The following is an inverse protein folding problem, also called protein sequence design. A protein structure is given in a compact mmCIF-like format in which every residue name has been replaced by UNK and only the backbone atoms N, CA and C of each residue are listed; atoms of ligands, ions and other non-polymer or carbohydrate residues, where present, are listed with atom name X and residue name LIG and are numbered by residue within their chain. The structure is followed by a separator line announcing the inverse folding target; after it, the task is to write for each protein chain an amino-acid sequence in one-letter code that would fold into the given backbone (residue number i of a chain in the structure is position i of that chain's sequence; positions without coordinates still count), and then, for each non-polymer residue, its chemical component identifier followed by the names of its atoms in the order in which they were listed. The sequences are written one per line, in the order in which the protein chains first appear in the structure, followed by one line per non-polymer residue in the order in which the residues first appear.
data_IF_344725178853
#
_entry.id   IF_344725178853
#
_cell.length_a   1.000
_cell.length_b   1.000
_cell.length_c   1.000
_cell.angle_alpha   90.00
_cell.angle_beta   90.00
_cell.angle_gamma   90.00
#
_symmetry.space_group_name_H-M   'P 1'
#
loop_
_entity.id
_entity.type
_entity.pdbx_description
1 polymer ?
#
# COMPACT_ATOMS: atom_id res chain seq x y z
N UNK A 1 -1.76 -9.61 -13.94
CA UNK A 1 -0.96 -10.72 -13.90
C UNK A 1 -0.30 -11.14 -13.17
N UNK A 2 -0.98 -12.75 -12.42
CA UNK A 2 -0.20 -12.78 -11.14
C UNK A 2 0.79 -14.01 -11.48
N UNK A 3 1.81 -14.61 -11.39
CA UNK A 3 2.98 -15.51 -11.76
C UNK A 3 3.54 -16.21 -10.16
N UNK A 4 3.06 -17.26 -10.28
CA UNK A 4 3.77 -18.37 -9.13
C UNK A 4 4.89 -19.24 -9.27
N UNK A 5 5.54 -18.83 -8.57
CA UNK A 5 6.88 -19.92 -8.46
C UNK A 5 5.86 -21.70 -8.39
N UNK A 6 6.90 -22.56 -9.12
CA UNK A 6 6.25 -23.85 -8.67
C UNK A 6 6.33 -24.26 -7.22
N UNK A 7 7.31 -23.44 -6.25
CA UNK A 7 6.97 -23.48 -4.88
C UNK A 7 6.20 -23.39 -4.03
N UNK A 8 5.57 -22.36 -4.58
CA UNK A 8 4.83 -21.14 -3.94
C UNK A 8 3.89 -22.08 -2.86
N UNK A 9 3.18 -22.58 -3.31
CA UNK A 9 1.86 -23.25 -2.47
C UNK A 9 2.39 -24.39 -1.67
N UNK A 10 3.72 -25.19 -1.65
CA UNK A 10 4.12 -26.10 -1.07
C UNK A 10 4.58 -25.23 0.61
N UNK A 11 5.70 -24.23 0.03
CA UNK A 11 6.14 -23.31 0.77
C UNK A 11 5.10 -22.62 1.82
N UNK A 12 4.00 -22.04 1.22
CA UNK A 12 2.71 -21.61 1.93
C UNK A 12 1.84 -22.42 3.35
N UNK A 13 1.95 -23.93 2.54
CA UNK A 13 1.35 -24.84 3.29
C UNK A 13 1.97 -25.34 4.14
N UNK A 14 3.70 -25.87 3.91
CA UNK A 14 4.78 -25.65 5.27
C UNK A 14 4.53 -24.49 6.10
N UNK A 15 4.31 -23.15 5.89
CA UNK A 15 4.36 -22.43 6.89
C UNK A 15 3.58 -22.52 7.60
N UNK A 16 2.00 -22.44 7.19
CA UNK A 16 0.96 -22.93 7.49
C UNK A 16 1.21 -23.69 8.42
N UNK A 17 1.24 -24.91 8.65
CA UNK A 17 1.42 -26.14 9.29
C UNK A 17 2.55 -25.75 10.38
N UNK A 18 4.01 -25.08 10.18
CA UNK A 18 4.88 -25.12 11.44
C UNK A 18 4.38 -24.08 11.88
N UNK A 19 3.76 -23.12 11.66
CA UNK A 19 3.41 -21.99 12.58
C UNK A 19 1.78 -21.98 12.80
N UNK A 20 0.67 -23.51 12.89
CA UNK A 20 -0.25 -23.47 13.43
C UNK A 20 -1.16 -22.37 13.22
N UNK A 21 -1.12 -21.77 11.91
CA UNK A 21 -1.64 -20.46 11.50
C UNK A 21 -3.01 -20.71 10.64
N UNK A 22 -4.13 -20.28 11.34
CA UNK A 22 -5.92 -20.27 10.59
C UNK A 22 -5.72 -19.41 9.31
N UNK A 23 -5.10 -18.14 9.37
CA UNK A 23 -4.98 -17.19 7.62
C UNK A 23 -3.19 -16.99 7.67
N UNK A 24 -3.18 -17.06 6.51
CA UNK A 24 -1.51 -16.69 5.72
C UNK A 24 -1.68 -16.11 4.99
N UNK A 25 -1.49 -14.81 4.30
CA UNK A 25 -1.78 -13.98 3.65
C UNK A 25 0.02 -13.82 3.02
N UNK A 26 0.11 -13.51 1.93
CA UNK A 26 1.50 -13.11 1.49
C UNK A 26 1.52 -11.83 0.34
N UNK A 27 2.52 -11.07 0.88
CA UNK A 27 2.83 -9.87 -0.37
C UNK A 27 3.44 -10.28 -1.25
N UNK A 28 3.20 -9.71 -2.42
CA UNK A 28 3.63 -10.44 -3.78
C UNK A 28 5.20 -9.30 -4.23
N UNK A 29 5.92 -9.98 -4.88
CA UNK A 29 6.92 -8.66 -5.67
C UNK A 29 5.80 -8.31 -6.60
N UNK A 30 5.81 -6.40 -6.51
CA UNK A 30 5.46 -5.69 -7.10
C UNK A 30 6.23 -5.75 -8.68
N UNK A 31 5.41 -5.94 -9.99
CA UNK A 31 5.95 -5.62 -11.53
C UNK A 31 5.30 -4.32 -11.73
N UNK A 32 6.33 -3.67 -12.68
CA UNK A 32 5.93 -2.04 -12.69
C UNK A 32 6.18 -2.06 -14.35
N UNK A 33 5.50 -2.27 -15.47
CA UNK A 33 5.73 -2.34 -16.23
C UNK A 33 5.99 -1.07 -17.50
N UNK A 34 4.77 -0.24 -16.94
CA UNK A 34 4.48 1.52 -18.05
C UNK A 34 5.14 2.52 -16.62
N UNK A 35 5.19 3.63 -16.97
CA UNK A 35 6.16 4.35 -17.00
C UNK A 35 5.02 5.28 -15.63
N UNK A 36 3.72 5.09 -15.48
CA UNK A 36 2.78 5.64 -14.98
C UNK A 36 3.05 4.58 -13.65
N UNK A 37 3.31 3.34 -13.96
CA UNK A 37 2.91 2.07 -13.09
C UNK A 37 4.75 2.66 -11.85
N UNK A 38 5.62 2.79 -12.49
CA UNK A 38 6.95 3.31 -12.03
C UNK A 38 6.56 4.59 -11.14
N UNK A 39 6.01 5.50 -11.38
CA UNK A 39 5.75 6.60 -10.90
C UNK A 39 4.88 6.86 -9.89
N UNK A 40 3.59 6.25 -10.20
CA UNK A 40 2.73 6.39 -8.54
C UNK A 40 2.54 4.81 -7.63
N UNK A 41 2.54 3.99 -8.28
CA UNK A 41 2.86 2.40 -7.24
C UNK A 41 3.72 2.58 -6.46
N UNK A 42 4.91 2.63 -6.34
CA UNK A 42 5.88 2.70 -5.68
C UNK A 42 5.82 3.72 -4.37
N UNK A 43 5.18 4.78 -4.39
CA UNK A 43 5.01 6.21 -3.33
C UNK A 43 3.82 5.42 -2.74
N UNK A 44 2.82 4.85 -3.46
CA UNK A 44 1.41 4.47 -2.60
C UNK A 44 1.92 3.34 -2.02
N UNK A 45 2.83 2.17 -2.33
CA UNK A 45 3.63 0.78 -1.65
C UNK A 45 4.32 1.72 -0.76
N UNK A 46 5.49 2.47 -0.48
CA UNK A 46 5.91 3.26 0.20
C UNK A 46 4.88 3.86 1.43
N UNK A 47 3.87 4.10 1.45
CA UNK A 47 3.31 5.05 2.10
C UNK A 47 2.29 3.84 2.71
N UNK A 48 1.94 2.89 2.13
CA UNK A 48 0.96 1.89 2.99
C UNK A 48 1.60 1.07 3.97
N UNK A 49 3.33 0.88 3.38
CA UNK A 49 4.59 -0.16 4.28
C UNK A 49 4.85 0.71 5.54
N UNK A 50 4.74 2.37 5.22
CA UNK A 50 5.29 3.36 6.26
C UNK A 50 3.96 3.19 7.24
N UNK A 51 2.34 3.57 6.96
CA UNK A 51 1.34 3.23 7.90
C UNK A 51 1.07 1.65 8.09
N UNK A 52 1.84 0.80 7.98
CA UNK A 52 1.25 -0.71 8.09
C UNK A 52 2.28 -1.16 9.07
N UNK A 53 2.38 -1.12 10.67
CA UNK A 53 2.84 -2.40 11.54
C UNK A 53 2.75 -3.65 11.04
N UNK A 54 3.87 -4.21 10.22
CA UNK A 54 3.69 -5.69 10.67
C UNK A 54 4.00 -6.44 11.97
N UNK A 55 4.63 -5.68 12.45
CA UNK A 55 5.14 -6.31 14.13
C UNK A 55 2.93 -6.37 14.53
N UNK A 56 2.84 -5.48 14.40
CA UNK A 56 1.11 -5.26 14.66
C UNK A 56 0.62 -5.98 14.35
N UNK A 57 0.27 -6.16 12.43
CA UNK A 57 -0.15 -7.04 11.96
C UNK A 57 0.02 -8.84 12.41
N UNK A 58 0.61 -9.20 12.51
CA UNK A 58 1.14 -10.62 13.18
C UNK A 58 1.44 -10.98 14.54
N UNK A 59 0.76 -9.55 15.56
CA UNK A 59 1.05 -10.25 16.77
C UNK A 59 -0.90 -10.78 17.02
N UNK A 60 -0.72 -11.69 18.11
CA UNK A 60 -2.15 -11.87 18.14
C UNK A 60 -3.05 -10.85 19.23
N UNK A 61 -2.05 -9.67 20.21
CA UNK A 61 -2.59 -8.88 21.22
C UNK A 61 -3.08 -7.54 20.28
N UNK A 62 -3.01 -7.28 19.00
CA UNK A 62 -3.50 -6.28 18.03
C UNK A 62 -4.60 -6.53 17.67
N UNK A 63 -5.40 -5.38 17.29
CA UNK A 63 -6.22 -5.33 16.28
C UNK A 63 -5.88 -5.16 14.53
N UNK A 64 -4.44 -4.91 14.64
CA UNK A 64 -4.52 -4.45 13.38
C UNK A 64 -4.60 -5.98 12.36
N UNK A 65 -4.96 -6.21 11.20
CA UNK A 65 -4.79 -6.89 10.35
C UNK A 65 -4.38 -6.51 9.09
N UNK A 66 -3.95 -7.19 8.01
CA UNK A 66 -3.66 -7.08 6.32
C UNK A 66 -3.99 -7.96 6.20
N UNK A 67 -4.51 -8.43 4.72
CA UNK A 67 -5.10 -9.30 3.67
C UNK A 67 -4.57 -8.99 2.61
N UNK A 68 -4.58 -9.72 2.13
CA UNK A 68 -3.92 -9.47 0.07
C UNK A 68 -4.35 -10.11 -0.63
N UNK A 69 -5.60 -9.88 -1.01
CA UNK A 69 -6.56 -10.81 -1.60
C UNK A 69 -5.67 -12.09 -2.51
N UNK A 70 -4.67 -11.21 -3.60
CA UNK A 70 -4.16 -11.98 -3.93
C UNK A 70 -3.84 -13.35 -4.00
N UNK A 71 -3.69 -13.23 -2.78
CA UNK A 71 -3.03 -14.46 -1.52
C UNK A 71 -3.41 -14.86 -0.52
N UNK A 72 -4.77 -15.56 -0.27
CA UNK A 72 -5.24 -15.86 1.31
C UNK A 72 -5.29 -17.70 1.09
N UNK A 73 -4.84 -18.19 2.11
CA UNK A 73 -4.74 -19.07 2.39
C UNK A 73 -5.56 -19.39 3.93
N UNK A 74 -6.20 -20.53 3.98
CA UNK A 74 -7.09 -20.90 4.89
C UNK A 74 -7.28 -22.15 5.49
N UNK A 75 -7.08 -22.20 7.07
CA UNK A 75 -7.77 -23.64 7.40
C UNK A 75 -9.06 -23.64 6.84
N UNK A 76 -9.51 -24.57 6.55
CA UNK A 76 -10.98 -25.04 5.94
C UNK A 76 -11.98 -24.54 7.22
N UNK A 77 -11.47 -25.17 8.57
CA UNK A 77 -12.98 -24.97 9.87
C UNK A 77 -12.59 -23.50 10.18
N UNK A 78 -11.69 -22.81 10.57
CA UNK A 78 -11.15 -21.66 10.62
C UNK A 78 -11.71 -20.83 9.76
N UNK A 79 -11.65 -21.15 8.41
CA UNK A 79 -12.47 -20.02 7.14
C UNK A 79 -14.09 -20.32 7.29
N UNK A 80 -14.56 -21.78 7.65
CA UNK A 80 -16.38 -21.69 7.86
C UNK A 80 -16.21 -21.04 8.92
N UNK A 81 -15.55 -21.02 9.99
CA UNK A 81 -15.85 -19.85 11.38
C UNK A 81 -16.28 -19.12 11.55
N UNK A 82 -15.55 -18.38 10.57
CA UNK A 82 -16.07 -16.51 10.30
C UNK A 82 -16.72 -16.29 9.09
N UNK A 83 -17.40 -17.39 8.76
CA UNK A 83 -18.41 -17.06 7.45
C UNK A 83 -17.99 -16.80 6.35
N UNK A 84 -16.49 -17.24 5.71
CA UNK A 84 -15.82 -17.14 4.65
C UNK A 84 -15.85 -15.42 4.15
N UNK A 85 -15.71 -15.84 2.58
CA UNK A 85 -16.05 -14.71 2.14
C UNK A 85 -17.49 -13.70 1.75
N UNK A 86 -18.64 -15.11 2.28
CA UNK A 86 -19.83 -13.80 2.17
C UNK A 86 -20.02 -13.51 3.19
N UNK A 87 -19.28 -13.55 4.27
CA UNK A 87 -19.44 -12.22 5.76
C UNK A 87 -18.61 -11.11 5.21
N UNK A 88 -18.08 -10.92 4.13
CA UNK A 88 -17.55 -9.32 3.88
C UNK A 88 -17.70 -8.80 2.57
N UNK A 89 -18.94 -9.83 2.06
CA UNK A 89 -19.25 -9.50 0.78
C UNK A 89 -19.66 -7.72 0.35
N UNK A 90 -20.15 -7.09 1.36
CA UNK A 90 -20.68 -5.94 1.08
C UNK A 90 -19.82 -4.99 1.25
N UNK A 91 -18.02 -5.34 1.91
CA UNK A 91 -16.93 -4.43 2.22
C UNK A 91 -16.14 -4.26 0.69
N UNK A 92 -15.68 -3.06 0.77
CA UNK A 92 -14.66 -2.29 -0.84
C UNK A 92 -13.37 -3.42 -0.21
N UNK A 93 -13.00 -3.10 0.83
CA UNK A 93 -11.92 -4.28 1.24
C UNK A 93 -12.08 -5.47 1.86
N UNK A 94 -12.56 -6.15 0.77
CA UNK A 94 -13.09 -7.56 1.33
C UNK A 94 -11.66 -8.44 2.10
N UNK A 95 -10.60 -7.94 1.61
CA UNK A 95 -9.30 -8.62 1.67
C UNK A 95 -8.66 -8.63 3.59
N UNK A 96 -8.54 -7.10 3.26
CA UNK A 96 -8.11 -6.65 5.11
C UNK A 96 -9.36 -7.00 5.61
N UNK A 97 -10.65 -7.24 5.31
CA UNK A 97 -11.68 -7.10 6.45
C UNK A 97 -12.01 -8.61 6.75
N UNK A 98 -11.76 -9.62 5.89
CA UNK A 98 -11.53 -10.84 6.14
C UNK A 98 -10.59 -11.36 7.25
N UNK A 99 -9.10 -10.88 7.09
CA UNK A 99 -8.20 -11.16 8.02
C UNK A 99 -8.49 -10.26 9.02
N UNK A 100 -8.95 -9.05 9.22
CA UNK A 100 -9.44 -8.32 10.14
C UNK A 100 -10.71 -8.98 11.49
N UNK A 101 -11.38 -9.95 10.54
CA UNK A 101 -12.46 -11.09 11.41
C UNK A 101 -11.56 -11.92 11.99
N UNK A 102 -11.09 -12.49 10.98
CA UNK A 102 -10.32 -13.74 11.45
C UNK A 102 -9.45 -13.30 13.02
N UNK A 103 -8.85 -12.39 12.88
CA UNK A 103 -8.30 -11.98 13.89
C UNK A 103 -8.97 -11.68 15.30
N UNK A 104 -10.47 -11.22 14.88
CA UNK A 104 -11.24 -10.46 16.37
C UNK A 104 -11.64 -11.65 16.53
N UNK A 105 -12.00 -13.04 15.63
CA UNK A 105 -12.53 -14.61 16.34
C UNK A 105 -11.23 -15.28 17.18
N UNK A 106 -10.30 -14.62 17.74
CA UNK A 106 -8.89 -15.35 18.13
C UNK A 106 -8.32 -16.42 17.14
N UNK A 107 -8.09 -15.97 15.90
CA UNK A 107 -7.60 -16.83 15.42
C UNK A 107 -6.40 -16.26 14.67
N UNK A 108 -5.72 -17.34 14.61
CA UNK A 108 -3.73 -16.98 14.66
C UNK A 108 -3.65 -16.92 12.89
N UNK A 109 -3.48 -15.23 12.55
CA UNK A 109 -3.03 -14.77 11.01
C UNK A 109 -1.49 -14.35 10.78
N UNK A 110 -1.04 -14.41 9.52
CA UNK A 110 0.61 -14.24 9.59
C UNK A 110 0.48 -13.15 8.06
N UNK A 111 0.68 -12.44 7.65
CA UNK A 111 1.17 -11.77 6.99
C UNK A 111 2.54 -12.01 6.61
N UNK A 112 3.36 -12.23 5.07
CA UNK A 112 4.62 -12.70 5.34
C UNK A 112 4.77 -11.73 4.48
N UNK A 113 6.08 -11.57 3.91
CA UNK A 113 6.98 -11.24 2.50
C UNK A 113 6.79 -12.71 1.85
N UNK A 114 5.93 -12.38 0.59
CA UNK A 114 5.82 -13.92 -0.44
C UNK A 114 6.96 -13.79 -1.62
N UNK A 115 7.65 -12.48 -1.34
CA UNK A 115 8.05 -11.57 -3.14
C UNK A 115 9.06 -12.52 -3.93
N UNK A 116 9.70 -13.66 -3.26
CA UNK A 116 10.30 -14.62 -4.08
C UNK A 116 9.43 -15.97 -4.32
N UNK A 117 8.01 -15.59 -3.98
CA UNK A 117 7.33 -16.93 -4.38
C UNK A 117 6.46 -16.54 -5.33
N UNK A 118 5.82 -15.33 -5.53
CA UNK A 118 5.06 -15.03 -6.40
C UNK A 118 5.08 -13.42 -6.54
N UNK A 119 4.71 -12.68 -8.21
CA UNK A 119 4.36 -11.44 -8.39
C UNK A 119 3.77 -11.17 -9.11
N UNK A 120 2.95 -10.01 -9.02
CA UNK A 120 1.99 -9.20 -9.93
C UNK A 120 2.38 -8.67 -10.52
N UNK A 121 1.89 -7.97 -11.35
CA UNK A 121 1.33 -6.80 -11.96
C UNK A 121 -0.44 -6.09 -12.11
N UNK A 122 -0.27 -5.11 -10.83
CA UNK A 122 -1.28 -4.93 -10.52
C UNK A 122 -2.53 -4.14 -11.10
N UNK A 123 -2.01 -3.33 -12.04
CA UNK A 123 -2.06 -2.18 -13.15
C UNK A 123 -1.68 -2.29 -14.23
N UNK A 124 -1.91 -1.73 -16.02
CA UNK A 124 -1.29 -2.04 -17.11
C UNK A 124 -1.07 -0.43 -17.24
N UNK A 125 -2.03 0.50 -16.90
CA UNK A 125 -2.00 1.81 -17.73
C UNK A 125 -2.61 2.77 -16.34
N UNK A 126 -2.33 4.10 -16.57
CA UNK A 126 -2.44 5.23 -15.63
C UNK A 126 -4.11 5.30 -14.79
N UNK A 127 -5.31 4.86 -16.42
CA UNK A 127 -6.69 4.90 -15.50
C UNK A 127 -7.16 3.81 -14.69
N UNK A 128 -6.19 2.53 -15.21
CA UNK A 128 -6.58 1.50 -13.83
C UNK A 128 -5.63 1.91 -12.77
N UNK A 129 -4.47 2.38 -12.28
CA UNK A 129 -4.18 3.11 -11.12
C UNK A 129 -4.93 3.92 -10.70
N UNK A 130 -5.72 4.78 -11.49
CA UNK A 130 -6.44 6.14 -11.05
C UNK A 130 -7.87 5.40 -10.32
N UNK A 131 -8.19 4.51 -10.96
CA UNK A 131 -10.02 3.77 -10.38
C UNK A 131 -9.47 2.63 -9.89
N UNK A 132 -8.36 2.05 -9.90
CA UNK A 132 -8.04 1.09 -8.38
C UNK A 132 -7.91 1.54 -7.39
N UNK A 133 -7.01 2.92 -7.11
CA UNK A 133 -6.77 3.22 -6.10
C UNK A 133 -8.13 4.38 -5.42
N UNK A 134 -8.03 5.18 -6.38
CA UNK A 134 -9.42 5.63 -6.02
C UNK A 134 -10.33 5.18 -5.29
N UNK A 135 -10.94 4.00 -5.47
CA UNK A 135 -11.62 2.83 -4.67
C UNK A 135 -11.45 3.34 -3.50
N UNK A 136 -10.18 2.74 -3.11
CA UNK A 136 -9.46 2.00 -1.74
C UNK A 136 -8.97 3.17 -0.97
N UNK A 137 -8.03 4.35 -1.17
CA UNK A 137 -7.43 5.02 -0.49
C UNK A 137 -8.19 6.02 0.10
N UNK A 138 -9.79 6.11 0.04
CA UNK A 138 -9.89 7.10 1.52
C UNK A 138 -10.82 6.09 2.36
N UNK A 139 -10.84 4.87 1.85
CA UNK A 139 -11.59 3.52 3.05
C UNK A 139 -10.66 3.04 3.69
N UNK A 140 -9.62 3.03 3.15
CA UNK A 140 -8.17 2.81 3.82
C UNK A 140 -7.67 3.76 5.29
N UNK A 141 -8.38 5.23 5.05
CA UNK A 141 -8.40 6.17 6.30
C UNK A 141 -9.66 6.33 6.77
N UNK A 142 -10.51 5.52 7.18
CA UNK A 142 -11.73 4.88 7.42
C UNK A 142 -12.32 6.19 7.74
N UNK A 143 -12.74 6.77 6.13
CA UNK A 143 -13.27 7.78 5.78
C UNK A 143 -13.28 9.49 6.27
N UNK A 144 -12.39 9.29 7.38
CA UNK A 144 -11.92 10.18 7.82
C UNK A 144 -10.93 11.29 6.86
N UNK A 145 -11.94 12.67 6.93
CA UNK A 145 -11.05 13.83 5.96
C UNK A 145 -9.93 14.37 6.93
N UNK A 146 -10.06 14.26 8.22
CA UNK A 146 -8.66 15.10 8.92
C UNK A 146 -7.50 14.18 8.43
N UNK A 147 -7.60 12.68 8.80
CA UNK A 147 -6.78 11.68 8.27
C UNK A 147 -6.60 11.71 6.66
N UNK A 148 -7.15 11.98 6.16
CA UNK A 148 -6.86 12.45 4.44
C UNK A 148 -6.05 13.28 4.39
N UNK A 149 -6.50 14.46 4.80
CA UNK A 149 -5.83 15.60 4.46
C UNK A 149 -4.23 15.59 5.36
N UNK A 150 -4.12 15.58 6.82
CA UNK A 150 -2.83 14.80 7.16
C UNK A 150 -2.03 14.17 6.40
N UNK A 151 -2.51 12.96 6.08
CA UNK A 151 -1.93 12.84 4.97
C UNK A 151 -1.30 12.91 3.35
N UNK A 152 -2.14 13.73 2.88
CA UNK A 152 -1.97 14.54 1.53
C UNK A 152 -1.05 15.35 2.08
N UNK A 153 -0.74 15.87 3.10
CA UNK A 153 -0.41 17.10 3.60
C UNK A 153 1.44 16.79 3.63
N UNK A 154 1.26 15.41 4.52
CA UNK A 154 2.75 14.96 4.78
C UNK A 154 3.57 14.06 3.77
N UNK A 155 2.62 13.07 2.78
CA UNK A 155 3.22 12.64 1.76
C UNK A 155 4.19 14.23 0.72
N UNK A 156 3.19 15.01 0.26
CA UNK A 156 3.79 16.50 0.14
C UNK A 156 5.15 16.85 0.40
N UNK A 157 4.93 17.20 1.86
CA UNK A 157 5.81 17.40 2.85
C UNK A 157 7.41 16.56 2.33
N UNK A 158 6.94 15.00 3.09
CA UNK A 158 8.12 14.84 3.24
C UNK A 158 8.64 14.29 1.48
N UNK A 159 8.34 14.19 0.78
CA UNK A 159 8.63 13.80 -0.85
C UNK A 159 9.39 15.45 -1.49
N UNK A 160 8.29 16.63 -1.27
CA UNK A 160 8.43 18.07 -2.12
C UNK A 160 9.51 19.05 -1.47
N UNK A 161 9.25 18.90 0.01
CA UNK A 161 10.30 20.11 0.93
C UNK A 161 11.32 20.05 0.50
N UNK A 162 12.40 18.39 0.81
CA UNK A 162 13.44 18.71 0.35
C UNK A 162 14.02 19.51 -0.85
N UNK A 163 13.38 19.62 -1.92
CA UNK A 163 13.19 20.01 -3.32
C UNK A 163 13.38 21.71 -3.25
N UNK A 164 11.86 21.73 -2.52
CA UNK A 164 11.57 23.55 -2.19
C UNK A 164 12.42 24.44 -2.01
N UNK A 165 13.03 24.02 -0.72
CA UNK A 165 14.09 23.94 0.47
C UNK A 165 15.43 24.76 -0.40
N UNK A 166 15.83 23.34 -1.28
CA UNK A 166 17.18 23.58 -1.94
C UNK A 166 17.10 24.76 -3.03
N UNK A 167 16.06 24.57 -3.95
CA UNK A 167 15.73 25.61 -4.76
C UNK A 167 15.57 27.31 -4.31
N UNK A 168 14.55 27.20 -2.85
CA UNK A 168 14.38 28.42 -2.36
C UNK A 168 16.34 29.10 -1.75
N UNK A 169 16.60 28.59 -1.59
CA UNK A 169 17.81 28.42 -1.42
C UNK A 169 19.03 28.92 -1.82
N UNK A 170 19.11 28.46 -2.98
CA UNK A 170 19.81 28.87 -4.39
C UNK A 170 19.23 29.93 -4.98
N UNK A 171 17.82 30.58 -4.63
CA UNK A 171 17.76 31.56 -5.46
C UNK A 171 17.52 32.84 -4.68
N UNK A 172 17.23 32.95 -2.98
CA UNK A 172 17.79 33.52 -2.28
C UNK A 172 18.80 33.91 -2.04
N UNK A 173 19.81 33.05 -2.25
CA UNK A 173 21.43 32.94 -1.97
C UNK A 173 21.58 33.15 -0.41
N UNK A 174 20.86 32.51 0.26
CA UNK A 174 21.03 32.67 1.94
C UNK A 174 22.22 31.69 2.25
N UNK A 175 23.66 31.82 1.94
CA UNK A 175 25.01 31.22 2.04
C UNK A 175 24.87 30.18 1.67
N UNK A 176 26.44 29.28 1.95
CA UNK A 176 26.80 28.06 1.89
C UNK A 176 26.39 27.36 2.98
N UNK A 177 26.23 27.76 3.98
CA UNK A 177 25.80 26.52 5.05
C UNK A 177 24.15 26.18 5.31
N UNK A 178 23.30 26.92 4.56
CA UNK A 178 22.37 26.79 4.71
C UNK A 178 21.87 26.00 3.56
N UNK A 179 22.35 26.12 2.15
CA UNK A 179 22.30 25.62 1.46
C UNK A 179 23.00 23.95 1.77
N UNK A 180 24.14 24.10 2.14
CA UNK A 180 24.83 22.61 2.83
C UNK A 180 23.52 21.72 3.44
N UNK A 181 23.04 22.07 4.39
CA UNK A 181 21.93 21.62 4.89
C UNK A 181 20.86 21.22 4.61
N UNK A 182 20.09 22.26 3.62
CA UNK A 182 19.33 21.52 2.31
C UNK A 182 20.01 20.74 1.36
N UNK A 183 20.77 20.30 1.18
CA UNK A 183 21.39 19.72 0.54
C UNK A 183 22.00 18.22 1.10
N UNK A 184 22.49 17.95 2.07
CA UNK A 184 22.47 17.00 3.06
C UNK A 184 20.55 16.62 3.35
N UNK A 185 19.39 17.01 3.48
CA UNK A 185 18.32 16.97 3.70
C UNK A 185 17.70 16.29 2.13
N UNK A 186 18.03 16.99 1.13
CA UNK A 186 17.63 16.52 -0.08
C UNK A 186 18.23 14.58 -0.25
N UNK A 187 19.81 15.01 0.07
CA UNK A 187 20.61 13.29 -0.07
C UNK A 187 20.03 12.66 1.06
N UNK A 188 19.55 12.46 2.38
CA UNK A 188 18.73 11.84 3.06
C UNK A 188 17.34 11.49 2.50
N UNK A 189 16.74 12.28 1.89
CA UNK A 189 15.61 11.86 1.20
C UNK A 189 15.44 10.65 -0.18
N UNK A 190 16.83 11.27 -0.85
CA UNK A 190 17.01 10.41 -1.89
C UNK A 190 17.68 8.92 -1.81
N UNK A 191 18.45 8.92 -0.37
CA UNK A 191 18.57 7.72 -0.40
C UNK A 191 17.83 6.90 0.67
N UNK A 192 16.52 7.39 1.39
CA UNK A 192 15.59 6.90 1.52
C UNK A 192 14.31 6.22 0.10
N UNK A 193 14.58 7.12 -0.77
CA UNK A 193 13.55 6.85 -2.13
C UNK A 193 14.81 5.76 -2.59
N UNK A 194 15.67 5.47 -3.00
CA UNK A 194 16.67 4.33 -3.53
C UNK A 194 16.56 3.28 -2.60
N UNK A 195 16.57 3.05 -1.29
CA UNK A 195 15.89 2.11 -0.11
C UNK A 195 14.66 1.79 -0.67
N UNK A 196 13.66 2.27 -1.18
CA UNK A 196 12.34 2.00 -1.51
C UNK A 196 12.67 1.32 -3.15
N UNK A 197 13.25 2.22 -4.09
CA UNK A 197 13.53 1.40 -5.21
C UNK A 197 14.16 0.18 -4.93
N UNK A 198 15.07 -0.18 -3.92
CA UNK A 198 15.71 -1.74 -3.85
C UNK A 198 14.42 -2.66 -3.56
N UNK A 199 13.66 -1.87 -2.52
CA UNK A 199 13.04 -2.88 -2.00
C UNK A 199 11.74 -3.55 -2.86
N UNK A 200 11.68 -2.43 -3.74
CA UNK A 200 10.71 -3.06 -4.83
C UNK A 200 11.12 -3.63 -6.00
N UNK A 201 12.81 -3.90 -6.72
CA UNK A 201 12.84 -4.09 -7.59
C UNK A 201 13.15 -3.25 -9.00
N UNK A 202 13.29 -1.76 -8.26
CA UNK A 202 12.91 -0.76 -9.50
C UNK A 202 14.58 -0.17 -9.50
N UNK A 203 14.63 -0.14 -11.30
CA UNK A 203 16.16 0.98 -11.34
C UNK A 203 16.40 2.02 -10.36
N UNK A 204 17.41 2.47 -10.07
CA UNK A 204 17.86 3.56 -9.07
C UNK A 204 17.33 5.01 -9.88
N UNK A 205 17.59 4.98 -11.04
CA UNK A 205 17.27 6.50 -11.61
C UNK A 205 15.64 7.12 -11.33
N UNK A 206 14.41 5.78 -10.75
CA UNK A 206 12.85 6.25 -10.51
C UNK A 206 12.96 6.78 -9.39
N UNK A 207 13.80 7.24 -8.47
CA UNK A 207 13.69 7.61 -7.64
C UNK A 207 13.53 9.50 -7.48
N UNK A 208 13.78 9.91 -8.86
CA UNK A 208 13.40 10.97 -8.84
C UNK A 208 11.95 11.36 -9.57
N UNK A 209 11.55 10.43 -9.73
CA UNK A 209 9.98 10.42 -10.15
C UNK A 209 9.02 10.20 -9.13
N UNK A 210 9.49 10.03 -7.65
CA UNK A 210 8.66 9.81 -6.68
C UNK A 210 7.95 11.53 -6.17
N UNK A 211 8.73 12.10 -6.61
CA UNK A 211 7.93 13.59 -6.44
C UNK A 211 6.30 13.42 -6.86
N UNK A 212 6.70 13.58 -8.62
CA UNK A 212 5.81 13.64 -9.44
C UNK A 212 4.85 12.21 -9.06
N UNK A 213 4.96 11.23 -8.43
CA UNK A 213 3.80 10.35 -7.74
C UNK A 213 3.30 10.50 -6.97
N UNK A 214 4.31 11.42 -5.85
CA UNK A 214 3.03 11.94 -4.58
C UNK A 214 2.20 13.05 -5.20
N UNK A 215 2.19 13.97 -5.83
CA UNK A 215 1.60 14.50 -6.38
C UNK A 215 -0.01 14.02 -7.07
N UNK A 216 0.64 13.30 -7.90
CA UNK A 216 -0.50 11.92 -8.59
C UNK A 216 -0.97 11.45 -7.40
N UNK A 217 -0.41 11.16 -6.32
CA UNK A 217 -1.26 10.05 -5.11
C UNK A 217 -1.99 10.81 -4.85
N UNK A 218 -1.80 12.18 -4.33
CA UNK A 218 -2.90 13.12 -3.61
C UNK A 218 -3.56 13.43 -4.31
N UNK A 219 -3.78 14.19 -5.36
CA UNK A 219 -4.68 13.87 -6.58
C UNK A 219 -5.96 13.27 -6.73
N UNK A 220 -5.70 11.70 -6.57
CA UNK A 220 -6.41 10.51 -6.77
C UNK A 220 -6.71 10.55 -5.30
N UNK A 221 -6.16 10.60 -3.60
CA UNK A 221 -6.51 11.24 -2.97
C UNK A 221 -7.53 11.75 -2.53
N UNK A 222 -7.52 12.87 -2.99
CA UNK A 222 -8.18 13.66 -3.14
C UNK A 222 -9.86 13.37 -3.61
N UNK A 223 -9.61 13.39 -4.90
CA UNK A 223 -10.47 12.71 -5.85
C UNK A 223 -11.08 11.56 -5.25
N UNK A 224 -10.27 10.69 -4.47
CA UNK A 224 -11.46 9.13 -3.60
C UNK A 224 -12.25 10.46 -2.74
N UNK A 225 -11.68 11.23 -2.32
CA UNK A 225 -12.24 11.69 -0.89
C UNK A 225 -13.63 12.50 -0.90
N UNK A 226 -13.32 13.07 -2.38
CA UNK A 226 -14.71 13.83 -3.20
C UNK A 226 -15.63 13.40 -3.60
N UNK A 227 -15.46 11.85 -4.33
CA UNK A 227 -16.44 11.04 -4.61
C UNK A 227 -17.06 10.44 -3.69
N UNK A 228 -16.49 9.84 -2.14
CA UNK A 228 -17.21 9.28 -1.67
C UNK A 228 -17.47 10.26 -1.07
N UNK A 229 -17.64 10.88 -0.49
CA UNK A 229 -18.27 12.38 0.08
C UNK A 229 -19.38 12.82 -0.39
N UNK A 230 -19.58 12.96 -1.77
CA UNK A 230 -20.18 13.62 -2.83
C UNK A 230 -21.71 12.42 -3.75
N UNK A 231 -20.73 11.24 -3.91
CA UNK A 231 -21.56 10.36 -4.60
C UNK A 231 -22.47 8.97 -3.68
N UNK A 232 -22.04 8.62 -2.62
CA UNK A 232 -22.13 7.64 -1.29
C UNK A 232 -22.11 6.14 -1.80
N UNK A 233 -21.68 6.15 -3.15
CA UNK A 233 -21.36 4.94 -4.24
C UNK A 233 -19.86 4.90 -4.49
N UNK A 234 -19.13 3.75 -4.71
CA UNK A 234 -18.47 3.07 -5.35
C UNK A 234 -18.48 2.06 -6.14
N UNK A 235 -18.31 2.69 -7.56
CA UNK A 235 -18.63 1.62 -8.40
C UNK A 235 -17.60 1.19 -8.91
N UNK A 236 -17.69 -0.48 -8.78
CA UNK A 236 -16.15 -1.00 -9.10
C UNK A 236 -16.55 -2.75 -9.91
N UNK A 237 -16.00 -2.68 -11.13
CA UNK A 237 -16.12 -3.63 -12.40
C UNK A 237 -17.84 -4.22 -12.07
N UNK A 238 -18.79 -3.29 -12.38
CA UNK A 238 -20.23 -3.45 -12.26
C UNK A 238 -21.03 -3.71 -11.25
N UNK A 239 -20.46 -3.55 -10.15
CA UNK A 239 -21.26 -3.55 -8.41
C UNK A 239 -21.28 -2.32 -8.01
N UNK A 240 -21.93 -1.56 -7.43
CA UNK A 240 -22.20 -0.36 -6.90
C UNK A 240 -22.23 -0.92 -5.25
N UNK A 241 -21.02 -0.62 -4.61
CA UNK A 241 -21.04 -0.50 -2.73
C UNK A 241 -21.77 0.58 -2.84
N UNK A 242 -22.99 0.91 -2.24
CA UNK A 242 -23.89 1.34 -0.91
C UNK A 242 -22.90 2.04 0.25
N UNK A 243 -22.79 3.08 0.39
CA UNK A 243 -21.94 3.66 2.05
C UNK A 243 -22.55 3.48 3.02
#
# INVERSE_FOLDING_TARGET
DLMYRSHALKTAMHTMICKDLDLLTLMPAAIFGSFWERVVQPVIFGFIAALTSFRKVNSSNHQSAMGFGAFLLFKKVSYQKIGGHLSVANEVLEDIMIAKKTKLNGLSILAADGKHLFAIRMYHSMKEIWVGWRKNIFLAMKKSILRAFYYMVMVLCFLLTPYIVVMCNLWMGTGNLWLGISLLGLALSLAAGLGLCHELGLERKNVFLFPLGAIVMVVIMFNSMVQTLLLERTEWRGRTYRH
#
